data_IF_636210487902
#
_entry.id   IF_636210487902
#
_cell.length_a   1.000
_cell.length_b   1.000
_cell.length_c   1.000
_cell.angle_alpha   90.00
_cell.angle_beta   90.00
_cell.angle_gamma   90.00
#
_symmetry.space_group_name_H-M   'P 1'
#
loop_
_entity.id
_entity.type
_entity.pdbx_description
1 polymer ?
#
# COMPACT_ATOMS: atom_id res chain seq x y z
N UNK A 1 10.80 -10.00 -15.31
CA UNK A 1 9.90 -10.08 -15.09
C UNK A 1 9.01 -10.01 -14.49
N UNK A 2 8.59 -10.07 -14.62
CA UNK A 2 7.80 -10.12 -14.61
C UNK A 2 7.24 -10.13 -13.80
N UNK A 3 7.34 -10.56 -14.02
CA UNK A 3 6.91 -10.54 -13.48
C UNK A 3 5.47 -10.05 -12.94
N UNK A 4 5.15 -9.69 -12.27
CA UNK A 4 3.77 -8.93 -12.22
C UNK A 4 2.29 -9.81 -11.70
N UNK A 5 1.85 -9.39 -10.96
CA UNK A 5 0.39 -10.71 -10.86
C UNK A 5 -0.67 -10.22 -12.34
N UNK A 6 -1.28 -11.21 -13.17
CA UNK A 6 -2.21 -11.18 -14.30
C UNK A 6 -3.15 -10.39 -13.81
N UNK A 7 -3.58 -9.24 -13.79
CA UNK A 7 -4.91 -8.49 -13.65
C UNK A 7 -5.83 -9.48 -14.44
N UNK A 8 -7.05 -10.22 -13.92
CA UNK A 8 -8.47 -10.74 -14.73
C UNK A 8 -9.08 -9.49 -14.92
N UNK A 9 -9.47 -8.63 -14.10
CA UNK A 9 -10.63 -7.55 -14.35
C UNK A 9 -9.60 -6.21 -15.20
N UNK A 10 -11.22 -5.67 -15.72
CA UNK A 10 -10.85 -5.04 -16.54
C UNK A 10 -10.86 -3.31 -15.82
N UNK A 11 -10.16 -2.37 -16.64
CA UNK A 11 -9.93 -1.09 -15.76
C UNK A 11 -11.18 -0.26 -15.41
N UNK A 12 -11.99 -0.16 -15.98
CA UNK A 12 -13.61 -0.44 -15.78
C UNK A 12 -14.00 -0.68 -14.43
N UNK A 13 -13.95 -2.03 -14.28
CA UNK A 13 -14.70 -2.81 -13.11
C UNK A 13 -13.79 -2.63 -11.71
N UNK A 14 -12.68 -2.06 -11.67
CA UNK A 14 -11.05 -1.44 -11.04
C UNK A 14 -11.44 -0.42 -10.26
N UNK A 15 -12.12 0.52 -11.45
CA UNK A 15 -12.19 1.92 -11.06
C UNK A 15 -13.75 2.01 -10.93
N UNK A 16 -14.35 1.01 -11.13
CA UNK A 16 -16.08 1.13 -10.09
C UNK A 16 -15.89 -0.13 -8.82
N UNK A 17 -14.29 -0.67 -8.40
CA UNK A 17 -14.55 -1.15 -7.47
C UNK A 17 -14.13 0.31 -6.39
N UNK A 18 -13.09 0.75 -6.85
CA UNK A 18 -12.49 2.27 -5.75
C UNK A 18 -13.98 3.14 -5.78
N UNK A 19 -15.02 3.32 -6.49
CA UNK A 19 -15.98 3.93 -5.98
C UNK A 19 -17.10 3.04 -4.85
N UNK A 20 -17.09 2.15 -4.32
CA UNK A 20 -17.60 0.82 -4.38
C UNK A 20 -17.69 0.95 -2.67
N UNK A 21 -19.34 1.40 -2.20
CA UNK A 21 -18.36 1.04 -0.69
C UNK A 21 -17.79 0.12 0.14
N UNK A 22 -17.56 -1.33 -0.98
CA UNK A 22 -16.42 -1.98 -0.33
C UNK A 22 -15.73 -1.99 0.14
N UNK A 23 -14.79 -0.79 -0.99
CA UNK A 23 -13.49 -0.03 -0.77
C UNK A 23 -13.62 0.79 -0.11
N UNK A 24 -14.84 1.77 0.29
CA UNK A 24 -14.80 2.62 1.25
C UNK A 24 -14.10 2.00 2.87
N UNK A 25 -15.38 0.89 3.49
CA UNK A 25 -14.64 0.13 4.01
C UNK A 25 -13.65 -0.29 4.42
N UNK A 26 -13.12 -0.77 3.34
CA UNK A 26 -11.71 -1.66 3.75
C UNK A 26 -10.87 -0.48 3.76
N UNK A 27 -10.84 0.62 3.32
CA UNK A 27 -10.31 1.74 3.17
C UNK A 27 -10.38 2.14 4.80
N UNK A 28 -11.18 2.88 5.38
CA UNK A 28 -11.55 2.67 6.49
C UNK A 28 -11.11 1.79 7.47
N UNK A 29 -11.36 1.10 7.54
CA UNK A 29 -10.62 -0.06 8.44
C UNK A 29 -8.89 -0.12 8.23
N UNK A 30 -8.17 -0.05 7.60
CA UNK A 30 -6.82 0.42 6.83
C UNK A 30 -6.30 1.30 7.87
N UNK A 31 -6.87 2.65 7.45
CA UNK A 31 -6.77 3.57 7.96
C UNK A 31 -7.02 4.12 9.36
N UNK A 32 -7.93 3.17 9.93
CA UNK A 32 -8.14 2.85 11.63
C UNK A 32 -6.59 2.00 12.09
N UNK A 33 -6.52 0.90 11.38
CA UNK A 33 -4.90 0.05 11.78
C UNK A 33 -3.74 0.97 11.23
N UNK A 34 -3.89 1.97 10.50
CA UNK A 34 -2.47 2.47 10.60
C UNK A 34 -2.48 3.78 11.40
N UNK A 35 -3.36 4.42 11.82
CA UNK A 35 -3.77 5.49 13.32
C UNK A 35 -3.26 4.35 14.44
N UNK A 36 -3.56 3.66 14.53
CA UNK A 36 -2.98 2.45 15.35
C UNK A 36 -1.96 2.54 15.65
N UNK A 37 -1.44 2.36 14.89
CA UNK A 37 0.27 1.84 14.69
C UNK A 37 0.61 3.72 14.83
N UNK A 38 0.56 4.35 14.51
CA UNK A 38 0.91 6.11 14.80
C UNK A 38 0.72 6.09 15.91
N UNK A 39 -0.26 5.47 16.62
CA UNK A 39 -0.18 5.81 18.48
C UNK A 39 0.84 5.01 18.74
N UNK A 40 0.93 3.83 18.51
CA UNK A 40 1.79 3.23 19.34
C UNK A 40 3.29 3.57 19.35
N UNK A 41 3.43 3.77 17.52
CA UNK A 41 4.75 4.59 17.62
C UNK A 41 4.58 5.84 18.18
N UNK A 42 4.38 6.49 18.62
CA UNK A 42 4.21 7.71 20.35
C UNK A 42 4.43 7.23 21.01
N UNK A 43 3.68 6.35 21.55
CA UNK A 43 3.98 5.77 22.95
C UNK A 43 5.28 4.77 22.90
N UNK A 44 6.31 4.85 21.87
CA UNK A 44 7.00 4.39 22.31
C UNK A 44 8.02 5.65 22.46
N UNK A 45 8.28 6.30 22.17
CA UNK A 45 8.68 7.80 21.93
C UNK A 45 8.73 8.04 23.47
N UNK A 46 7.59 7.95 23.70
CA UNK A 46 6.84 8.55 25.41
C UNK A 46 7.57 7.68 26.62
N UNK A 47 7.55 6.25 26.39
CA UNK A 47 8.09 5.10 27.40
C UNK A 47 9.66 5.60 27.18
N UNK A 48 10.41 5.75 25.70
CA UNK A 48 11.68 6.10 26.00
C UNK A 48 12.47 6.96 27.02
N UNK A 49 11.50 7.76 26.54
CA UNK A 49 12.08 9.24 27.76
C UNK A 49 11.68 8.91 28.90
N UNK A 50 10.74 8.11 29.38
CA UNK A 50 10.64 7.86 31.24
C UNK A 50 11.33 6.72 31.39
N UNK A 51 11.35 5.63 31.01
CA UNK A 51 12.12 4.39 31.68
C UNK A 51 13.57 4.01 30.46
N UNK A 52 14.18 4.55 29.80
CA UNK A 52 15.21 4.61 29.21
C UNK A 52 15.45 3.45 28.72
N UNK A 53 15.34 2.94 27.72
CA UNK A 53 15.15 1.24 27.07
C UNK A 53 16.33 1.27 26.32
N UNK A 54 16.90 -0.07 26.17
CA UNK A 54 18.10 0.01 25.08
C UNK A 54 17.60 0.64 23.42
N UNK A 55 19.16 1.28 23.77
CA UNK A 55 18.58 2.00 21.84
C UNK A 55 18.17 1.06 20.82
N UNK A 56 18.89 -0.59 20.91
CA UNK A 56 18.83 -1.45 19.65
C UNK A 56 17.41 -1.57 19.98
N UNK A 57 16.57 -2.15 21.40
CA UNK A 57 15.33 -2.89 21.28
C UNK A 57 14.22 -1.12 21.01
N UNK A 58 14.50 -0.01 20.65
CA UNK A 58 13.92 0.81 20.66
C UNK A 58 13.32 0.82 19.08
N UNK A 59 14.80 0.68 18.20
CA UNK A 59 14.76 0.55 17.07
C UNK A 59 13.82 -0.36 16.29
N UNK A 60 14.70 -1.89 16.67
CA UNK A 60 13.59 -2.97 15.95
C UNK A 60 12.23 -2.49 16.46
N UNK A 61 11.48 -2.17 17.36
CA UNK A 61 10.52 -2.06 17.70
C UNK A 61 9.67 -1.00 16.68
N UNK A 62 10.31 0.32 16.68
CA UNK A 62 10.55 1.14 15.64
C UNK A 62 10.38 0.39 14.07
N UNK A 63 11.16 -0.21 13.98
CA UNK A 63 11.23 -0.29 12.40
C UNK A 63 10.00 -1.69 12.15
N UNK A 64 9.48 -2.51 12.96
CA UNK A 64 8.67 -3.38 12.99
C UNK A 64 7.06 -2.79 12.71
N UNK A 65 7.04 -1.45 13.59
CA UNK A 65 5.91 -0.67 13.27
C UNK A 65 5.78 0.18 11.72
N UNK A 66 7.21 0.52 11.71
CA UNK A 66 7.39 1.00 10.23
C UNK A 66 6.83 0.34 9.25
N UNK A 67 7.25 -0.70 9.42
CA UNK A 67 7.16 -2.25 8.20
C UNK A 67 5.60 -2.29 7.87
N UNK A 68 4.58 -2.05 9.45
CA UNK A 68 3.25 -2.73 9.56
C UNK A 68 2.49 -0.96 8.70
N UNK A 69 3.07 0.02 8.62
CA UNK A 69 2.66 1.43 8.39
C UNK A 69 2.74 1.22 6.79
N UNK A 70 3.72 0.81 6.30
CA UNK A 70 4.11 0.39 5.07
C UNK A 70 3.49 -0.15 4.07
N UNK A 71 2.86 -1.72 4.40
CA UNK A 71 2.28 -2.65 3.86
C UNK A 71 0.72 -2.01 3.84
N UNK A 72 0.55 -0.91 5.32
CA UNK A 72 -0.82 -0.68 5.08
C UNK A 72 -1.22 0.35 3.84
N UNK A 73 0.41 1.09 3.81
CA UNK A 73 0.12 2.40 2.61
C UNK A 73 -0.20 1.68 1.59
N UNK A 74 0.62 0.36 1.16
CA UNK A 74 0.92 -0.17 -0.08
C UNK A 74 -0.30 -1.10 -0.01
N UNK A 75 -1.55 -1.68 0.70
CA UNK A 75 -2.59 -2.25 0.64
C UNK A 75 -3.37 -1.20 0.15
N UNK A 76 -3.75 0.10 0.36
CA UNK A 76 -4.54 1.48 -0.06
C UNK A 76 -4.20 1.46 -1.20
N UNK A 77 -3.07 1.33 -1.86
CA UNK A 77 -2.81 1.43 -3.32
C UNK A 77 -3.03 0.75 -3.96
N UNK A 78 -3.23 -0.46 -4.25
CA UNK A 78 -3.53 -1.67 -4.63
C UNK A 78 -4.28 -1.32 -5.78
N UNK A 79 -5.56 -0.73 -6.01
CA UNK A 79 -6.08 -0.49 -7.06
C UNK A 79 -5.21 0.21 -8.10
N UNK A 80 -5.05 1.22 -7.61
CA UNK A 80 -4.33 1.86 -8.16
C UNK A 80 -3.33 1.88 -8.92
N UNK A 81 -2.16 0.56 -8.60
CA UNK A 81 -1.61 -0.27 -8.77
C UNK A 81 -1.74 -1.10 -10.19
N UNK A 82 -2.87 -1.66 -9.61
CA UNK A 82 -3.60 -2.62 -11.01
C UNK A 82 -4.05 -1.69 -12.05
N UNK A 83 -5.05 -0.61 -11.83
CA UNK A 83 -5.17 0.10 -13.10
C UNK A 83 -3.85 0.84 -13.91
N UNK A 84 -3.08 1.19 -12.95
CA UNK A 84 -1.38 1.32 -13.71
C UNK A 84 -1.04 0.49 -14.46
N UNK A 85 -1.41 -0.79 -13.86
CA UNK A 85 -0.40 -2.55 -14.73
C UNK A 85 -1.11 -2.25 -16.01
N UNK A 86 -2.40 -2.47 -15.90
CA UNK A 86 -3.58 -2.41 -17.08
C UNK A 86 -2.87 -1.16 -18.06
N UNK A 87 -2.79 -0.28 -17.87
CA UNK A 87 -2.60 0.86 -18.82
C UNK A 87 -1.16 0.94 -19.38
N UNK A 88 0.07 0.23 -18.59
CA UNK A 88 0.93 0.03 -19.05
C UNK A 88 1.33 -0.66 -19.95
N UNK A 89 0.41 -1.76 -19.98
CA UNK A 89 0.06 -3.23 -20.83
C UNK A 89 -0.12 -2.24 -22.19
N UNK A 90 -1.41 -1.61 -22.05
CA UNK A 90 -2.10 -0.95 -23.21
C UNK A 90 -0.73 0.10 -23.84
N UNK A 91 -0.18 0.28 -23.17
CA UNK A 91 1.00 1.62 -24.08
C UNK A 91 2.04 0.58 -24.49
N UNK A 92 2.06 -0.09 -24.12
CA UNK A 92 3.45 -1.31 -24.54
C UNK A 92 2.51 -1.96 -25.69
N UNK A 93 1.49 -2.37 -26.16
CA UNK A 93 0.92 -2.62 -27.08
C UNK A 93 0.86 -1.69 -28.13
N UNK A 94 0.25 0.09 -27.84
CA UNK A 94 0.68 0.60 -28.91
C UNK A 94 1.78 1.24 -29.90
N UNK A 95 2.54 0.67 -28.57
CA UNK A 95 4.17 1.12 -29.29
C UNK A 95 4.70 0.11 -29.79
N UNK A 96 4.84 -1.25 -29.73
CA UNK A 96 4.57 -2.91 -30.83
C UNK A 96 4.04 -2.25 -31.85
N UNK A 97 2.52 -1.83 -32.29
CA UNK A 97 1.99 -1.85 -33.23
C UNK A 97 2.77 -0.86 -34.42
N UNK A 98 3.34 0.18 -33.43
CA UNK A 98 3.46 1.58 -34.13
C UNK A 98 5.32 1.12 -34.88
N UNK A 99 5.71 0.13 -34.15
CA UNK A 99 7.15 0.03 -34.34
C UNK A 99 6.93 -1.34 -35.82
N UNK A 100 5.95 -1.77 -36.07
CA UNK A 100 5.69 -2.92 -36.83
C UNK A 100 4.88 -2.26 -38.24
N UNK A 101 4.62 -1.06 -38.17
CA UNK A 101 4.92 -0.49 -39.47
C UNK A 101 5.42 0.27 -40.02
#
# INVERSE_FOLDING_TARGET
MNEGVIVKASKSQLEDFKESFIWSDLKNELLFWKEGFENEMKGIVEEAAGSNPSTASVLLHMGDINGRMKAVDYMLSIPDILISSLENKEEDKEDGRNETN
#
